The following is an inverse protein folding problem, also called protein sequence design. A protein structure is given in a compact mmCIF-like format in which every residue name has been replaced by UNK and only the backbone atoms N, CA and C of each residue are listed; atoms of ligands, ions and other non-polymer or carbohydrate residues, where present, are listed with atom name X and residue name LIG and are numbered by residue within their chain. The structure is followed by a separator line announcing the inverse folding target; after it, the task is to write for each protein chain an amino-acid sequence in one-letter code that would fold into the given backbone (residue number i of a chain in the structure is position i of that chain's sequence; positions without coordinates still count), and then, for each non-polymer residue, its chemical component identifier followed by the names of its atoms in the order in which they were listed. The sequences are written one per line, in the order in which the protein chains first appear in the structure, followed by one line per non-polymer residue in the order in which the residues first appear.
data_IF_459552973615
#
_entry.id   IF_459552973615
#
_cell.length_a   1.000
_cell.length_b   1.000
_cell.length_c   1.000
_cell.angle_alpha   90.00
_cell.angle_beta   90.00
_cell.angle_gamma   90.00
#
_symmetry.space_group_name_H-M   'P 1'
#
loop_
_entity.id
_entity.type
_entity.pdbx_description
1 polymer ?
#
# COMPACT_ATOMS: atom_id res chain seq x y z
N UNK A 1 -9.91 -6.87 -4.37
CA UNK A 1 -10.92 -7.41 -3.06
C UNK A 1 -11.42 -8.58 -3.26
N UNK A 2 -11.65 -9.32 -3.83
CA UNK A 2 -12.70 -10.88 -3.14
C UNK A 2 -11.51 -11.74 -2.84
N UNK A 3 -10.29 -10.96 -3.82
CA UNK A 3 -9.56 -12.49 -3.69
C UNK A 3 -8.86 -12.62 -2.08
N UNK A 4 -8.49 -13.96 -1.65
CA UNK A 4 -8.11 -13.68 -0.12
C UNK A 4 -9.07 -13.42 0.72
N UNK A 5 -10.67 -13.27 0.47
CA UNK A 5 -11.17 -12.55 1.42
C UNK A 5 -10.97 -11.18 2.29
N UNK A 6 -10.08 -10.35 1.51
CA UNK A 6 -9.95 -9.14 1.61
C UNK A 6 -11.29 -8.23 1.90
N UNK A 7 -12.21 -8.25 1.18
CA UNK A 7 -13.41 -7.47 1.17
C UNK A 7 -14.32 -7.93 2.74
N UNK A 8 -14.61 -9.20 2.91
CA UNK A 8 -15.19 -9.44 3.87
C UNK A 8 -14.40 -9.40 5.58
N UNK A 9 -12.61 -9.68 5.42
CA UNK A 9 -12.20 -8.96 6.62
C UNK A 9 -12.60 -7.80 7.01
N UNK A 10 -12.03 -7.31 5.53
CA UNK A 10 -11.89 -5.21 5.72
C UNK A 10 -13.80 -5.16 6.31
N UNK A 11 -14.45 -5.57 5.80
CA UNK A 11 -16.30 -5.65 6.42
C UNK A 11 -16.06 -5.70 7.88
N UNK A 12 -15.84 -6.93 8.42
CA UNK A 12 -15.66 -7.71 10.17
C UNK A 12 -14.68 -6.45 10.26
N UNK A 13 -13.63 -5.99 10.12
CA UNK A 13 -13.07 -4.77 10.85
C UNK A 13 -13.36 -3.86 11.62
N UNK A 14 -14.34 -3.15 10.17
CA UNK A 14 -14.89 -2.25 10.19
C UNK A 14 -16.09 -2.01 11.60
N UNK A 15 -16.61 -3.18 11.43
CA UNK A 15 -17.15 -2.94 13.16
C UNK A 15 -17.03 -3.31 14.16
N UNK A 16 -15.17 -3.27 14.41
CA UNK A 16 -14.40 -3.61 15.64
C UNK A 16 -14.22 -2.13 16.31
N UNK A 17 -14.36 -0.93 14.95
CA UNK A 17 -13.97 0.59 15.13
C UNK A 17 -14.95 1.13 15.66
N UNK A 18 -14.41 2.08 16.73
CA UNK A 18 -15.48 3.10 16.72
C UNK A 18 -15.59 4.14 15.91
N UNK A 19 -16.66 4.86 15.16
CA UNK A 19 -16.59 5.47 14.88
C UNK A 19 -17.82 7.15 15.11
N UNK A 20 -16.80 8.17 15.48
CA UNK A 20 -17.08 9.42 15.75
C UNK A 20 -17.24 10.30 14.46
N UNK A 21 -18.80 10.64 14.01
CA UNK A 21 -19.97 10.23 14.30
C UNK A 21 -20.12 9.13 13.71
N UNK A 22 -21.39 7.82 14.08
CA UNK A 22 -21.68 7.01 14.49
C UNK A 22 -21.82 6.50 12.76
N UNK A 23 -22.32 7.44 11.95
CA UNK A 23 -22.93 7.35 10.89
C UNK A 23 -21.79 6.83 9.89
N UNK A 24 -20.33 7.71 10.14
CA UNK A 24 -19.44 7.08 9.17
C UNK A 24 -19.12 5.91 9.48
N UNK A 25 -19.36 4.87 10.23
CA UNK A 25 -19.42 3.44 9.83
C UNK A 25 -20.08 3.23 8.89
N UNK A 26 -21.22 3.31 8.33
CA UNK A 26 -22.05 2.91 7.45
C UNK A 26 -22.13 3.44 6.36
N UNK A 27 -21.08 4.75 6.45
CA UNK A 27 -20.27 5.68 5.18
C UNK A 27 -19.02 4.60 4.54
N UNK A 28 -18.44 4.04 5.22
CA UNK A 28 -17.38 3.02 4.81
C UNK A 28 -17.54 1.83 4.47
N UNK A 29 -18.55 1.50 5.40
CA UNK A 29 -19.22 0.56 5.08
C UNK A 29 -19.76 -0.42 3.51
N UNK A 30 -20.42 1.26 3.17
CA UNK A 30 -21.15 1.00 1.33
C UNK A 30 -20.19 1.60 0.94
N UNK A 31 -19.14 1.77 1.12
CA UNK A 31 -17.88 2.24 0.02
C UNK A 31 -17.33 0.68 0.03
N UNK A 32 -16.55 0.15 0.91
CA UNK A 32 -16.36 -1.06 1.11
C UNK A 32 -17.14 -2.24 0.24
N UNK A 33 -17.86 -2.57 0.72
CA UNK A 33 -19.15 -3.52 0.08
C UNK A 33 -19.12 -3.40 -1.60
N UNK A 34 -19.11 -2.37 -1.68
CA UNK A 34 -19.48 -1.57 -3.30
C UNK A 34 -17.79 -1.59 -4.33
N UNK A 35 -16.88 -1.73 -3.28
CA UNK A 35 -15.38 -1.18 -3.88
C UNK A 35 -15.13 -2.66 -4.96
N UNK A 36 -14.76 -2.02 -6.79
CA UNK A 36 -14.12 -2.49 -7.30
C UNK A 36 -12.58 -2.84 -7.02
N UNK A 37 -12.13 -4.03 -7.96
CA UNK A 37 -10.25 -3.63 -7.26
C UNK A 37 -9.74 -2.48 -7.45
N UNK A 38 -8.86 -2.59 -6.58
CA UNK A 38 -7.83 -1.34 -6.83
C UNK A 38 -7.05 -1.30 -7.44
N UNK A 39 -6.59 -0.45 -8.49
CA UNK A 39 -5.83 0.06 -9.09
C UNK A 39 -4.83 0.60 -8.41
N UNK A 40 -3.75 0.21 -8.21
CA UNK A 40 -2.41 0.41 -7.59
C UNK A 40 -1.76 1.44 -8.26
N UNK A 41 -1.31 0.88 -9.72
CA UNK A 41 -0.18 1.08 -10.76
C UNK A 41 -0.67 3.00 -11.33
N UNK A 42 0.15 4.02 -11.20
CA UNK A 42 -0.16 5.39 -11.79
C UNK A 42 1.03 5.60 -13.22
N UNK A 43 0.99 5.76 -13.97
CA UNK A 43 1.86 6.07 -14.90
C UNK A 43 2.35 7.57 -14.94
N UNK A 44 3.01 8.17 -13.96
CA UNK A 44 3.44 9.10 -13.55
C UNK A 44 5.31 9.07 -13.15
N UNK A 45 5.61 10.28 -13.37
CA UNK A 45 7.27 10.50 -13.15
C UNK A 45 7.29 10.79 -11.53
N UNK A 46 6.64 11.16 -10.96
CA UNK A 46 6.70 11.63 -9.29
C UNK A 46 5.76 10.64 -8.56
N UNK A 47 6.40 9.37 -7.74
CA UNK A 47 5.98 8.72 -6.39
C UNK A 47 6.79 7.63 -6.94
N UNK A 48 6.26 7.00 -5.35
CA UNK A 48 6.76 5.39 -5.11
C UNK A 48 6.88 4.54 -6.24
N UNK A 49 7.99 4.39 -7.06
CA UNK A 49 8.03 3.59 -8.10
C UNK A 49 7.92 2.06 -7.51
N UNK A 50 6.97 0.98 -8.74
CA UNK A 50 6.88 -0.40 -8.35
C UNK A 50 7.86 -0.86 -8.95
N UNK A 51 9.06 -1.31 -8.18
CA UNK A 51 10.06 -2.18 -8.62
C UNK A 51 10.40 -3.45 -8.68
N UNK A 52 9.45 -3.37 -10.01
CA UNK A 52 9.10 -4.43 -10.77
C UNK A 52 10.25 -4.91 -12.15
N UNK A 53 10.32 -6.09 -12.43
CA UNK A 53 10.63 -6.56 -13.83
C UNK A 53 9.69 -7.22 -14.41
N UNK A 54 9.70 -7.07 -15.76
CA UNK A 54 8.45 -7.98 -16.42
C UNK A 54 9.22 -8.36 -17.79
N UNK A 55 9.30 -9.39 -18.56
CA UNK A 55 9.44 -9.94 -19.37
C UNK A 55 9.18 -9.91 -20.57
N UNK A 56 10.33 -9.42 -21.71
CA UNK A 56 9.96 -8.68 -22.40
C UNK A 56 8.67 -9.17 -23.40
N UNK A 57 8.84 -10.59 -23.52
CA UNK A 57 7.93 -11.66 -24.78
C UNK A 57 6.76 -12.25 -24.15
N UNK A 58 6.65 -12.34 -22.54
CA UNK A 58 5.78 -12.90 -21.89
C UNK A 58 5.29 -11.84 -20.58
N UNK A 59 5.26 -10.90 -20.94
CA UNK A 59 4.97 -9.83 -19.78
C UNK A 59 4.89 -10.14 -18.32
N UNK A 60 5.45 -11.46 -18.08
CA UNK A 60 5.77 -11.96 -16.56
C UNK A 60 6.53 -11.66 -15.52
N UNK A 61 5.97 -11.40 -14.72
CA UNK A 61 7.03 -10.57 -13.35
C UNK A 61 8.04 -11.97 -13.47
N UNK A 62 9.49 -11.37 -13.11
CA UNK A 62 10.55 -11.61 -13.41
C UNK A 62 10.72 -13.14 -11.77
N UNK A 63 11.10 -14.23 -11.76
CA UNK A 63 10.89 -15.57 -11.02
C UNK A 63 11.34 -14.71 -9.34
N UNK A 64 12.41 -14.31 -9.51
CA UNK A 64 12.82 -13.89 -8.33
C UNK A 64 12.42 -11.67 -7.62
N UNK A 65 11.40 -11.68 -8.25
CA UNK A 65 10.55 -10.31 -7.78
C UNK A 65 10.69 -10.13 -6.25
N UNK A 66 10.65 -10.84 -5.24
CA UNK A 66 10.63 -10.41 -4.10
C UNK A 66 11.93 -10.14 -3.39
N UNK A 67 13.07 -10.68 -4.09
CA UNK A 67 14.49 -10.93 -3.87
C UNK A 67 14.94 -9.00 -4.31
N UNK A 68 14.75 -8.88 -5.99
CA UNK A 68 14.61 -7.48 -6.66
C UNK A 68 14.14 -6.38 -5.67
N UNK A 69 12.51 -6.29 -5.47
CA UNK A 69 11.96 -5.77 -4.49
C UNK A 69 12.92 -5.48 -3.64
N UNK A 70 13.47 -6.02 -2.65
CA UNK A 70 14.26 -5.93 -1.70
C UNK A 70 15.73 -5.18 -1.98
N UNK A 71 16.35 -5.64 -3.04
CA UNK A 71 17.37 -5.20 -3.05
C UNK A 71 17.41 -3.68 -3.46
N UNK A 72 16.41 -3.17 -4.43
CA UNK A 72 16.07 -1.84 -5.18
C UNK A 72 15.43 -1.21 -3.51
N UNK A 73 14.64 -1.52 -2.37
CA UNK A 73 14.21 -1.21 -1.49
C UNK A 73 15.18 -0.80 -0.43
N UNK A 74 16.44 -1.35 -0.58
CA UNK A 74 17.72 -0.84 0.27
C UNK A 74 18.06 0.25 -0.29
N UNK A 75 18.59 0.32 -1.79
CA UNK A 75 19.32 1.03 -2.15
C UNK A 75 18.22 2.68 -2.03
N UNK A 76 16.83 2.55 -2.17
CA UNK A 76 15.98 3.27 -1.90
C UNK A 76 15.88 3.83 -0.83
N UNK A 77 16.67 3.52 0.43
CA UNK A 77 17.13 3.40 2.11
C UNK A 77 17.69 4.80 2.22
N UNK A 78 18.98 4.61 1.23
CA UNK A 78 19.79 5.46 1.09
C UNK A 78 19.78 6.79 -0.05
N UNK A 79 19.60 6.46 -0.88
CA UNK A 79 19.66 6.69 -2.08
C UNK A 79 18.69 7.82 -2.57
N UNK A 80 17.54 7.62 -1.82
CA UNK A 80 16.28 7.58 -2.17
C UNK A 80 15.34 6.85 -3.34
N UNK A 81 14.16 7.89 -3.81
CA UNK A 81 13.35 7.03 -4.81
C UNK A 81 13.94 7.14 -6.20
N UNK A 82 14.70 7.90 -6.22
CA UNK A 82 15.70 8.06 -7.77
C UNK A 82 16.63 6.62 -7.87
N UNK A 83 17.14 6.17 -6.88
CA UNK A 83 17.53 4.79 -7.10
C UNK A 83 17.33 3.68 -7.90
N UNK A 84 16.00 3.86 -7.91
CA UNK A 84 15.36 2.93 -8.92
C UNK A 84 15.54 3.07 -10.08
N UNK A 85 14.90 4.87 -10.66
CA UNK A 85 15.22 5.11 -12.31
C UNK A 85 16.59 5.36 -12.53
N UNK A 86 17.60 5.70 -11.77
CA UNK A 86 19.07 5.32 -12.39
C UNK A 86 19.78 4.27 -12.26
N UNK A 87 19.17 2.69 -11.21
CA UNK A 87 19.48 1.55 -11.61
C UNK A 87 19.14 1.04 -13.10
N UNK A 88 20.72 0.54 -13.40
CA UNK A 88 20.74 -0.10 -14.27
C UNK A 88 20.17 -1.60 -13.94
N UNK A 89 19.36 -2.45 -15.20
CA UNK A 89 18.97 -3.33 -15.33
C UNK A 89 20.02 -5.02 -14.97
N UNK A 90 21.27 -4.46 -15.57
CA UNK A 90 22.41 -4.92 -15.62
C UNK A 90 22.72 -5.47 -14.44
N UNK A 91 23.16 -4.45 -13.41
CA UNK A 91 23.87 -4.53 -12.02
C UNK A 91 23.08 -5.37 -11.20
N UNK A 92 21.88 -5.78 -10.87
CA UNK A 92 20.87 -6.65 -10.12
C UNK A 92 20.27 -8.18 -11.33
N UNK A 93 19.93 -7.71 -12.72
CA UNK A 93 19.73 -8.93 -13.52
C UNK A 93 21.08 -9.91 -14.02
N UNK A 94 21.99 -9.33 -14.43
CA UNK A 94 23.02 -9.48 -15.21
C UNK A 94 22.99 -9.65 -16.42
N UNK A 95 23.41 -11.05 -17.10
CA UNK A 95 23.29 -11.43 -18.56
C UNK A 95 21.94 -11.18 -19.25
N UNK A 96 20.56 -11.79 -18.15
CA UNK A 96 19.53 -12.01 -18.45
C UNK A 96 18.83 -10.33 -18.66
N UNK A 97 19.46 -9.38 -18.04
CA UNK A 97 18.74 -7.75 -18.42
C UNK A 97 18.18 -7.09 -19.79
N UNK A 98 18.91 -8.31 -20.47
CA UNK A 98 18.05 -7.84 -22.34
C UNK A 98 16.81 -8.29 -22.25
N UNK A 99 16.44 -9.49 -21.17
CA UNK A 99 15.18 -10.09 -21.39
C UNK A 99 13.61 -9.94 -20.54
N UNK A 100 14.62 -8.76 -19.88
CA UNK A 100 13.26 -7.77 -18.67
C UNK A 100 13.59 -6.55 -19.05
N UNK A 101 12.08 -5.75 -18.66
CA UNK A 101 11.91 -4.03 -18.82
C UNK A 101 11.54 -3.94 -16.92
N UNK A 102 11.76 -2.62 -17.05
CA UNK A 102 11.33 -1.93 -15.68
C UNK A 102 10.44 -1.19 -15.64
N UNK A 103 9.30 -1.78 -15.02
CA UNK A 103 7.94 -1.04 -14.66
C UNK A 103 7.90 0.35 -14.91
N UNK A 104 7.74 0.85 -15.71
CA UNK A 104 7.31 2.55 -15.61
C UNK A 104 7.15 3.08 -14.35
N UNK A 105 6.33 2.35 -13.76
CA UNK A 105 4.55 2.66 -13.14
C UNK A 105 5.27 3.42 -11.52
N UNK A 106 4.36 3.94 -10.87
CA UNK A 106 4.31 4.38 -9.79
C UNK A 106 3.05 3.82 -8.94
N UNK A 107 3.69 3.59 -7.84
CA UNK A 107 2.34 3.27 -6.93
C UNK A 107 1.39 4.59 -6.71
N UNK A 108 0.05 4.61 -6.28
CA UNK A 108 -0.97 5.42 -6.32
C UNK A 108 -1.10 6.60 -4.53
N UNK A 109 -0.89 7.43 -4.64
CA UNK A 109 -0.63 8.10 -3.29
C UNK A 109 -1.28 7.98 -2.08
N UNK A 110 -2.78 7.04 -2.59
CA UNK A 110 -3.18 6.85 -1.18
C UNK A 110 -2.88 4.94 -0.46
N UNK A 111 -2.23 4.40 -1.78
CA UNK A 111 -1.26 3.56 -1.18
C UNK A 111 -0.24 4.11 -0.20
N UNK A 112 0.26 5.23 -0.84
CA UNK A 112 1.64 5.49 -0.21
C UNK A 112 1.01 5.70 0.80
N UNK A 113 -0.05 6.97 1.71
CA UNK A 113 -0.69 7.54 3.01
C UNK A 113 -1.26 6.38 3.71
N UNK A 114 -1.76 5.51 3.03
CA UNK A 114 -2.70 4.14 3.66
C UNK A 114 -1.49 2.86 3.96
N UNK A 115 -0.44 3.24 3.89
CA UNK A 115 0.15 2.29 4.63
C UNK A 115 1.41 2.89 5.78
N UNK A 116 1.27 4.12 5.84
CA UNK A 116 1.41 4.94 6.78
C UNK A 116 1.76 4.02 8.18
N UNK A 117 0.49 3.40 8.53
CA UNK A 117 0.22 2.26 9.63
C UNK A 117 1.26 1.69 10.14
N UNK A 118 2.23 1.38 9.35
CA UNK A 118 3.36 0.03 8.85
C UNK A 118 4.64 1.37 8.97
N UNK A 119 4.54 2.02 8.00
CA UNK A 119 5.92 3.15 7.28
C UNK A 119 6.30 3.60 8.42
N UNK A 120 5.21 4.77 9.38
CA UNK A 120 5.68 4.96 10.65
C UNK A 120 5.09 4.45 11.88
N UNK A 121 4.25 4.21 11.93
CA UNK A 121 3.58 3.85 13.37
C UNK A 121 3.98 2.74 13.78
N UNK A 122 4.71 1.11 12.98
CA UNK A 122 5.31 0.45 13.61
C UNK A 122 7.00 0.34 13.58
N UNK A 123 7.77 1.60 12.78
CA UNK A 123 8.91 1.64 12.97
C UNK A 123 9.09 1.90 13.71
N UNK A 124 8.47 2.68 14.41
CA UNK A 124 8.75 4.72 15.10
C UNK A 124 9.10 3.89 16.76
N UNK A 125 10.24 3.96 17.40
CA UNK A 125 9.99 3.40 18.62
C UNK A 125 9.16 4.52 20.12
N UNK A 126 8.38 5.53 19.14
CA UNK A 126 7.56 6.36 20.28
C UNK A 126 6.40 6.06 20.20
N UNK A 127 6.45 5.07 19.19
CA UNK A 127 4.78 4.17 19.52
C UNK A 127 5.07 2.80 20.48
N UNK A 128 6.48 2.51 20.80
CA UNK A 128 6.53 0.89 21.65
C UNK A 128 5.47 -0.07 21.34
N UNK A 129 5.52 -0.32 19.36
CA UNK A 129 4.41 -1.33 19.43
C UNK A 129 3.00 -0.98 18.88
N UNK A 130 2.26 -0.22 19.82
CA UNK A 130 0.91 0.03 19.47
C UNK A 130 0.54 0.56 18.02
N UNK A 131 -0.60 0.44 18.20
CA UNK A 131 -1.37 0.74 16.88
C UNK A 131 -2.22 1.97 17.50
N UNK A 132 -2.26 2.76 16.80
CA UNK A 132 -2.89 3.95 16.67
C UNK A 132 -4.20 4.04 17.60
N UNK A 133 -4.66 4.56 18.68
CA UNK A 133 -6.08 4.31 18.91
C UNK A 133 -6.85 5.33 18.50
N UNK A 134 -6.57 6.65 17.55
CA UNK A 134 -7.41 7.70 16.94
C UNK A 134 -6.82 7.53 15.40
N UNK A 135 -7.95 7.57 14.20
CA UNK A 135 -7.46 8.74 13.38
C UNK A 135 -8.66 9.90 13.20
N UNK A 136 -7.99 10.83 12.76
CA UNK A 136 -8.79 12.14 12.92
C UNK A 136 -8.58 13.18 11.73
N UNK A 137 -9.76 13.03 10.50
CA UNK A 137 -9.20 13.82 9.34
C UNK A 137 -10.62 14.40 8.77
N UNK A 138 -10.94 14.86 7.41
CA UNK A 138 -11.96 15.30 7.32
C UNK A 138 -13.01 13.83 6.84
N UNK A 139 -14.66 14.54 6.94
CA UNK A 139 -15.03 13.57 6.24
C UNK A 139 -15.17 12.94 5.09
N UNK A 140 -14.24 13.54 3.82
CA UNK A 140 -14.00 13.16 2.70
C UNK A 140 -12.91 12.10 2.64
N UNK A 141 -12.34 11.65 3.80
CA UNK A 141 -10.92 10.66 4.27
C UNK A 141 -11.86 9.70 3.80
N UNK A 142 -12.94 9.24 4.38
CA UNK A 142 -14.04 7.98 4.41
C UNK A 142 -13.80 7.16 2.77
N UNK A 143 -13.84 8.07 1.63
CA UNK A 143 -13.02 7.25 0.35
C UNK A 143 -11.14 7.60 0.06
N UNK A 144 -10.55 8.27 1.32
CA UNK A 144 -9.36 8.17 1.08
C UNK A 144 -8.70 7.48 1.94
N UNK A 145 -7.86 8.18 2.65
CA UNK A 145 -6.88 7.60 3.81
C UNK A 145 -7.31 7.12 4.83
N UNK A 146 -8.50 6.70 5.56
CA UNK A 146 -9.31 5.96 6.39
C UNK A 146 -9.01 4.69 5.63
N UNK A 147 -9.79 4.16 4.48
CA UNK A 147 -10.02 3.32 3.70
C UNK A 147 -8.66 2.64 2.87
N UNK A 148 -7.72 3.35 2.54
CA UNK A 148 -6.51 2.90 2.20
C UNK A 148 -6.18 2.41 3.06
N UNK A 149 -6.18 3.12 4.89
CA UNK A 149 -5.09 2.50 5.35
C UNK A 149 -5.84 1.06 6.02
N UNK A 150 -7.13 1.19 5.67
CA UNK A 150 -7.82 -0.17 6.55
C UNK A 150 -7.76 -1.05 5.32
N UNK A 151 -7.66 -0.89 4.51
CA UNK A 151 -7.52 -2.04 3.29
C UNK A 151 -6.11 -2.59 2.94
N UNK A 152 -5.25 -1.89 3.05
CA UNK A 152 -3.76 -2.34 3.40
C UNK A 152 -3.28 -2.72 5.02
N UNK A 153 -3.96 -2.43 5.95
CA UNK A 153 -3.53 -3.34 7.69
C UNK A 153 -4.25 -4.26 7.35
N UNK A 154 -5.21 -4.56 7.06
CA UNK A 154 -5.82 -5.95 6.90
C UNK A 154 -5.25 -6.67 5.59
N UNK A 155 -4.63 -6.42 4.45
CA UNK A 155 -4.18 -7.04 3.77
C UNK A 155 -3.00 -7.75 4.37
N UNK A 156 -2.10 -7.20 5.06
CA UNK A 156 -1.10 -7.18 5.77
C UNK A 156 -0.95 -7.60 7.23
N UNK A 157 -1.62 -6.95 8.12
CA UNK A 157 -1.94 -7.55 9.26
C UNK A 157 -3.01 -8.60 10.00
N UNK A 158 -4.02 -8.44 8.60
CA UNK A 158 -5.62 -8.89 9.25
C UNK A 158 -6.08 -8.13 10.30
N UNK A 159 -5.92 -7.18 10.75
CA UNK A 159 -6.72 -5.99 11.45
C UNK A 159 -6.67 -4.40 10.86
N UNK A 160 -8.33 -3.73 11.33
CA UNK A 160 -7.45 -2.72 11.10
C UNK A 160 -6.54 -1.65 11.72
N UNK A 161 -5.93 -0.57 11.44
CA UNK A 161 -4.81 0.43 11.85
C UNK A 161 -5.37 0.97 12.87
N UNK A 162 -6.06 1.28 13.47
CA UNK A 162 -6.73 2.42 14.37
C UNK A 162 -8.03 1.83 15.25
N UNK A 163 -8.42 1.88 16.32
CA UNK A 163 -8.94 1.69 17.46
C UNK A 163 -10.87 2.47 17.19
N UNK A 164 -10.31 3.75 16.92
CA UNK A 164 -11.85 4.61 16.89
C UNK A 164 -11.22 5.66 15.36
N UNK A 165 -12.02 6.20 14.65
CA UNK A 165 -12.23 7.18 13.68
C UNK A 165 -13.09 8.27 14.28
N UNK A 166 -12.38 9.59 14.30
CA UNK A 166 -13.16 10.83 14.00
C UNK A 166 -13.36 11.28 13.14
N UNK A 167 -14.24 11.95 12.60
CA UNK A 167 -14.60 12.84 11.41
C UNK A 167 -15.34 14.05 11.22
N UNK A 168 -14.74 15.35 10.76
CA UNK A 168 -15.33 16.75 10.67
C UNK A 168 -15.66 17.10 9.60
#
# INVERSE_FOLDING_TARGET
MDQKGLRAQSLKEIKGVQWIPDWGQARIESMVANRPDWCISRQRTWGVPMSLFVHKDTEELHPRTLELMEEVAKRVEVDGIQAWWDLDAKEILGDEADQYVKVPDTLDVWFDSGSTHSSVVDVRPEFAGHAADMYLEGSDQHRGWFMSSLMISTAMKGKAPYRQVRSY
#
